data_IF_455133685274
#
_entry.id   IF_455133685274
#
_cell.length_a   1.000
_cell.length_b   1.000
_cell.length_c   1.000
_cell.angle_alpha   90.00
_cell.angle_beta   90.00
_cell.angle_gamma   90.00
#
_symmetry.space_group_name_H-M   'P 1'
#
loop_
_entity.id
_entity.type
_entity.pdbx_description
1 polymer ?
#
# COMPACT_ATOMS: atom_id res chain seq x y z
N UNK A 1 1.94 6.08 -11.21
CA UNK A 1 2.11 4.26 -11.18
C UNK A 1 2.79 3.58 -9.89
N UNK A 2 1.97 2.76 -9.44
CA UNK A 2 2.18 2.34 -8.12
C UNK A 2 2.50 0.65 -8.34
N UNK A 3 3.18 0.14 -7.64
CA UNK A 3 2.94 -1.70 -7.94
C UNK A 3 2.61 -2.05 -6.71
N UNK A 4 1.49 -1.47 -6.04
CA UNK A 4 1.24 -2.19 -5.06
C UNK A 4 0.06 -3.56 -5.00
N UNK A 5 -0.25 -3.59 -6.33
CA UNK A 5 -1.47 -4.48 -6.35
C UNK A 5 -0.42 -5.43 -6.89
N UNK A 6 0.90 -5.40 -6.91
CA UNK A 6 1.98 -6.70 -7.27
C UNK A 6 2.54 -7.36 -5.88
N UNK A 7 2.74 -5.92 -5.29
CA UNK A 7 3.13 -6.53 -3.95
C UNK A 7 2.61 -7.04 -3.03
N UNK A 8 1.32 -6.37 -3.06
CA UNK A 8 -0.23 -7.35 -2.28
C UNK A 8 -0.28 -8.64 -2.89
N UNK A 9 -0.07 -9.05 -3.62
CA UNK A 9 -0.35 -10.14 -4.60
C UNK A 9 0.59 -11.37 -4.02
N UNK A 10 2.06 -10.79 -4.25
CA UNK A 10 2.74 -11.46 -4.30
C UNK A 10 3.23 -11.76 -2.72
N UNK A 11 2.62 -11.07 -1.84
CA UNK A 11 2.36 -11.25 -0.27
C UNK A 11 1.48 -12.70 0.04
N UNK A 12 0.65 -12.40 -0.67
CA UNK A 12 -0.26 -13.55 -0.27
C UNK A 12 -1.06 -13.10 0.69
N UNK A 13 -1.52 -12.11 1.08
CA UNK A 13 -2.23 -11.32 2.48
C UNK A 13 -3.66 -10.48 1.77
N UNK A 14 -4.82 -10.81 2.14
CA UNK A 14 -5.80 -10.23 1.48
C UNK A 14 -6.23 -8.79 2.11
N UNK A 15 -6.67 -7.94 1.05
CA UNK A 15 -6.54 -6.72 0.93
C UNK A 15 -7.53 -5.87 2.17
N UNK A 16 -8.15 -6.76 2.76
CA UNK A 16 -9.01 -6.52 4.30
C UNK A 16 -8.57 -6.71 5.36
N UNK A 17 -7.09 -8.03 5.07
CA UNK A 17 -6.48 -8.13 6.37
C UNK A 17 -5.37 -7.24 6.45
N UNK A 18 -5.04 -6.47 5.47
CA UNK A 18 -4.00 -5.12 5.20
C UNK A 18 -4.67 -4.07 5.77
N UNK A 19 -5.71 -3.85 5.32
CA UNK A 19 -6.51 -2.57 5.60
C UNK A 19 -6.79 -2.28 6.87
N UNK A 20 -7.23 -3.56 7.43
CA UNK A 20 -7.37 -3.81 9.16
C UNK A 20 -5.91 -3.84 9.98
N UNK A 21 -4.83 -3.72 9.12
CA UNK A 21 -3.67 -3.83 10.10
C UNK A 21 -2.93 -2.25 9.96
N UNK A 22 -3.31 -1.69 8.72
CA UNK A 22 -2.98 -0.16 8.78
C UNK A 22 -3.60 0.75 8.75
N UNK A 23 -5.13 0.29 9.72
CA UNK A 23 -6.00 1.02 9.82
C UNK A 23 -6.69 2.23 9.15
N UNK A 24 -7.46 1.34 8.04
CA UNK A 24 -8.13 1.96 7.19
C UNK A 24 -8.98 1.02 6.60
N UNK A 25 -10.10 1.35 5.89
CA UNK A 25 -11.07 0.61 5.32
C UNK A 25 -10.73 -0.36 4.14
N UNK A 26 -11.06 -1.60 3.55
CA UNK A 26 -10.50 -2.33 2.73
C UNK A 26 -10.87 -1.26 1.11
N UNK A 27 -11.70 -0.37 1.10
CA UNK A 27 -12.06 0.30 -0.30
C UNK A 27 -10.49 1.01 -0.65
N UNK A 28 -10.22 1.63 0.57
CA UNK A 28 -9.15 2.60 0.45
C UNK A 28 -7.69 2.09 0.01
N UNK A 29 -7.91 0.53 0.21
CA UNK A 29 -6.74 -0.03 -0.65
C UNK A 29 -6.79 -0.36 -2.08
N UNK A 30 -8.12 -0.41 -2.39
CA UNK A 30 -8.40 0.02 -3.93
C UNK A 30 -8.14 1.13 -4.13
N UNK A 31 -8.50 2.14 -3.73
CA UNK A 31 -7.85 3.69 -4.27
C UNK A 31 -6.89 3.73 -4.18
N UNK A 32 -5.56 2.95 -3.26
CA UNK A 32 -4.25 3.58 -3.30
C UNK A 32 -3.75 2.55 -4.57
N UNK A 33 -4.44 1.58 -4.63
CA UNK A 33 -3.76 0.70 -6.32
C UNK A 33 -4.40 1.48 -7.06
N UNK A 34 -5.74 2.26 -7.55
CA UNK A 34 -5.76 2.32 -8.90
C UNK A 34 -5.32 4.25 -8.62
N UNK A 35 -4.79 4.32 -7.44
CA UNK A 35 -3.73 5.99 -7.46
C UNK A 35 -5.14 6.93 -7.61
N UNK A 36 -6.16 6.39 -6.72
CA UNK A 36 -7.23 7.68 -6.84
C UNK A 36 -7.06 8.58 -5.74
N UNK A 37 -6.67 7.80 -4.51
CA UNK A 37 -6.19 8.34 -3.49
C UNK A 37 -4.46 7.49 -2.87
N UNK A 38 -3.90 8.70 -2.21
CA UNK A 38 -2.61 8.32 -2.09
C UNK A 38 -2.66 7.95 -0.35
N UNK A 39 -1.98 7.19 -0.32
CA UNK A 39 -1.89 6.89 1.29
C UNK A 39 -0.68 8.08 2.08
N UNK A 40 -1.29 8.35 3.51
CA UNK A 40 -0.28 9.12 4.11
C UNK A 40 1.07 8.01 4.72
N UNK A 41 2.22 9.34 4.63
CA UNK A 41 3.61 8.67 4.91
C UNK A 41 3.37 7.34 6.01
N UNK A 42 2.91 7.69 7.18
CA UNK A 42 2.66 6.82 8.40
C UNK A 42 1.96 5.54 7.69
N UNK A 43 0.54 5.84 7.21
CA UNK A 43 0.24 4.57 6.47
C UNK A 43 1.06 3.53 5.41
N UNK A 44 1.51 4.49 4.43
CA UNK A 44 2.44 3.39 3.69
C UNK A 44 3.81 3.06 4.83
N UNK A 45 4.60 3.49 5.62
CA UNK A 45 5.36 2.89 6.84
C UNK A 45 4.87 1.44 6.84
N UNK A 46 3.38 1.66 7.57
CA UNK A 46 2.93 0.25 8.23
C UNK A 46 3.12 -0.67 6.99
N UNK A 47 2.56 -0.43 5.94
CA UNK A 47 2.13 -1.10 4.68
C UNK A 47 3.46 -2.01 4.13
N UNK A 48 4.47 -1.05 4.40
CA UNK A 48 6.20 -1.44 3.77
C UNK A 48 6.66 -2.82 5.14
N UNK A 49 6.18 -2.49 6.40
CA UNK A 49 6.32 -3.19 7.55
C UNK A 49 5.68 -4.65 7.42
N UNK A 50 4.14 -4.47 7.11
CA UNK A 50 3.87 -5.56 6.91
C UNK A 50 3.79 -6.42 5.93
N UNK A 51 4.23 -5.86 5.01
CA UNK A 51 4.40 -6.12 3.76
C UNK A 51 5.93 -7.12 3.35
N UNK A 52 6.80 -6.42 4.42
CA UNK A 52 7.98 -6.55 4.20
C UNK A 52 8.87 -6.01 3.05
N UNK A 53 8.20 -4.75 2.44
CA UNK A 53 8.83 -4.50 1.42
C UNK A 53 9.52 -3.03 1.65
N UNK A 54 10.50 -2.51 0.56
CA UNK A 54 11.13 -1.58 0.88
C UNK A 54 9.84 -0.32 -0.11
N UNK A 55 10.09 0.76 0.47
CA UNK A 55 9.16 2.20 -0.50
C UNK A 55 9.35 1.94 -1.78
N UNK A 56 10.58 2.03 -2.08
CA UNK A 56 10.62 1.81 -4.00
C UNK A 56 10.19 0.73 -4.56
N UNK A 57 9.71 -0.19 -3.85
CA UNK A 57 8.89 -1.19 -4.25
C UNK A 57 7.22 -1.38 -4.26
N UNK A 58 6.92 -0.11 -3.81
CA UNK A 58 5.26 -0.09 -3.70
C UNK A 58 5.39 1.01 -4.93
N UNK A 59 5.90 1.99 -4.29
CA UNK A 59 6.29 3.45 -5.70
C UNK A 59 7.48 3.45 -6.77
N UNK A 60 7.78 2.35 -7.72
CA UNK A 60 8.82 2.28 -8.52
C UNK A 60 9.42 3.56 -8.91
N UNK A 61 8.94 4.50 -9.08
CA UNK A 61 8.98 6.25 -9.56
C UNK A 61 8.96 6.93 -8.12
N UNK A 62 9.25 6.83 -7.12
CA UNK A 62 9.48 7.82 -6.13
C UNK A 62 7.59 7.81 -5.38
N UNK A 63 7.63 7.97 -4.04
CA UNK A 63 6.90 8.33 -3.44
C UNK A 63 6.69 9.75 -2.98
N UNK A 64 5.38 10.38 -3.12
CA UNK A 64 5.59 11.82 -3.28
C UNK A 64 4.36 12.30 -2.27
N UNK A 65 4.98 12.61 -1.11
CA UNK A 65 3.99 13.02 -0.06
C UNK A 65 3.28 15.33 -0.73
N UNK A 66 2.22 14.64 -1.01
CA UNK A 66 1.66 15.97 -1.75
C UNK A 66 0.31 16.59 -1.77
#
# INVERSE_FOLDING_TARGET
MNNIKQVIWDSGYRKNWIAEQIGVHPSHISMYISGERKPKPERVRKMCKILNCKLIELYPEGYKNG
#
